data_IF_263203395141
#
_entry.id   IF_263203395141
#
_cell.length_a   1.000
_cell.length_b   1.000
_cell.length_c   1.000
_cell.angle_alpha   90.00
_cell.angle_beta   90.00
_cell.angle_gamma   90.00
#
_symmetry.space_group_name_H-M   'P 1'
#
loop_
_entity.id
_entity.type
_entity.pdbx_description
1 polymer ?
#
# COMPACT_ATOMS: atom_id res chain seq x y z
N UNK A 1 2.93 -20.71 8.03
CA UNK A 1 4.49 -20.62 8.21
C UNK A 1 4.41 -19.49 7.01
N UNK A 2 4.80 -18.29 7.86
CA UNK A 2 5.03 -17.09 7.49
C UNK A 2 6.27 -16.96 6.40
N UNK A 3 6.05 -16.83 5.47
CA UNK A 3 7.19 -16.93 3.87
C UNK A 3 6.94 -15.23 3.98
N UNK A 4 7.82 -14.33 4.61
CA UNK A 4 8.42 -13.08 4.49
C UNK A 4 8.99 -13.25 3.58
N UNK A 5 8.55 -13.20 2.07
CA UNK A 5 9.27 -12.85 0.72
C UNK A 5 9.74 -11.71 0.73
N UNK A 6 10.86 -11.44 -0.24
CA UNK A 6 11.27 -10.27 -0.41
C UNK A 6 11.19 -9.12 -0.29
N UNK A 7 9.59 -9.30 -1.34
CA UNK A 7 8.54 -8.42 -1.27
C UNK A 7 7.66 -7.60 -0.56
N UNK A 8 6.93 -6.18 -0.49
CA UNK A 8 6.01 -6.10 0.97
C UNK A 8 4.95 -6.62 0.40
N UNK A 9 4.41 -7.27 -1.00
CA UNK A 9 3.34 -8.16 -1.61
C UNK A 9 3.41 -9.47 -0.90
N UNK A 10 4.30 -10.52 -0.85
CA UNK A 10 4.40 -11.86 -0.45
C UNK A 10 3.61 -12.25 0.83
N UNK A 11 3.44 -11.41 2.10
CA UNK A 11 2.41 -11.74 3.23
C UNK A 11 0.89 -12.27 2.45
N UNK A 12 0.78 -13.17 3.60
CA UNK A 12 -0.71 -13.40 3.13
C UNK A 12 -1.91 -12.32 3.66
N UNK A 13 -1.68 -11.90 3.93
CA UNK A 13 -2.44 -10.13 3.79
C UNK A 13 -2.53 -9.68 3.22
N UNK A 14 -1.04 -9.42 2.44
CA UNK A 14 -1.05 -8.46 1.40
C UNK A 14 -1.56 -8.79 0.06
N UNK A 15 -1.53 -10.13 -0.45
CA UNK A 15 -2.40 -11.05 -1.02
C UNK A 15 -3.58 -10.50 -1.26
N UNK A 16 -4.32 -11.08 0.30
CA UNK A 16 -5.53 -10.86 0.41
C UNK A 16 -6.24 -9.26 -0.17
N UNK A 17 -5.22 -8.35 0.64
CA UNK A 17 -5.65 -7.19 0.12
C UNK A 17 -5.48 -6.98 -1.41
N UNK A 18 -4.80 -7.50 -2.20
CA UNK A 18 -4.35 -7.81 -3.86
C UNK A 18 -5.93 -8.03 -3.74
N UNK A 19 -6.27 -8.97 -3.84
CA UNK A 19 -7.79 -9.85 -3.95
C UNK A 19 -8.56 -8.64 -4.12
N UNK A 20 -8.65 -7.91 -3.06
CA UNK A 20 -9.59 -6.91 -2.84
C UNK A 20 -9.58 -5.79 -3.82
N UNK A 21 -8.14 -4.95 -3.64
CA UNK A 21 -7.95 -4.44 -5.00
C UNK A 21 -8.22 -4.26 -6.25
N UNK A 22 -8.60 -5.31 -6.95
CA UNK A 22 -9.13 -5.57 -7.79
C UNK A 22 -10.76 -5.35 -7.98
N UNK A 23 -11.25 -6.00 -7.17
CA UNK A 23 -12.38 -4.63 -7.03
C UNK A 23 -13.05 -3.23 -6.96
N UNK A 24 -11.66 -2.72 -6.38
CA UNK A 24 -12.01 -1.50 -5.31
C UNK A 24 -10.85 -0.10 -6.30
N UNK A 25 -10.31 -0.79 -6.55
CA UNK A 25 -9.19 0.46 -7.35
C UNK A 25 -8.28 1.16 -6.16
N UNK A 26 -8.26 2.30 -6.50
CA UNK A 26 -7.61 3.59 -6.27
C UNK A 26 -8.72 3.78 -4.53
N UNK A 27 -9.87 3.45 -4.44
CA UNK A 27 -10.57 3.70 -3.43
C UNK A 27 -9.79 3.02 -1.99
N UNK A 28 -9.52 1.60 -2.65
CA UNK A 28 -8.70 0.74 -1.30
C UNK A 28 -7.97 1.34 -0.71
N UNK A 29 -6.96 1.93 -1.81
CA UNK A 29 -5.79 2.53 -1.50
C UNK A 29 -5.89 3.88 -0.78
N UNK A 30 -7.09 4.76 -1.30
CA UNK A 30 -7.26 6.09 -0.24
C UNK A 30 -7.61 5.60 1.31
N UNK A 31 -9.07 4.51 1.20
CA UNK A 31 -9.27 3.88 2.67
C UNK A 31 -8.13 3.50 3.51
N UNK A 32 -7.04 2.44 3.15
CA UNK A 32 -5.78 1.70 3.62
C UNK A 32 -5.39 2.72 4.49
N UNK A 33 -4.80 4.13 3.78
CA UNK A 33 -3.86 5.02 3.84
C UNK A 33 -4.21 5.68 4.97
N UNK A 34 -5.63 6.27 4.81
CA UNK A 34 -6.48 7.12 5.33
C UNK A 34 -6.50 6.56 6.82
N UNK A 35 -7.08 5.24 6.84
CA UNK A 35 -6.97 4.57 8.13
C UNK A 35 -5.98 4.32 8.99
N UNK A 36 -4.63 4.15 8.44
CA UNK A 36 -3.38 4.61 9.35
C UNK A 36 -3.10 5.55 9.42
N UNK A 37 -3.32 6.71 8.61
CA UNK A 37 -2.95 8.10 8.77
C UNK A 37 -3.74 8.68 9.98
N UNK A 38 -5.08 8.22 10.14
CA UNK A 38 -6.04 8.42 11.30
C UNK A 38 -5.47 8.27 12.73
N UNK A 39 -4.86 6.87 12.42
CA UNK A 39 -4.34 6.74 13.92
C UNK A 39 -3.81 7.08 14.84
N UNK A 40 -3.85 7.66 16.12
CA UNK A 40 -3.09 8.19 17.53
C UNK A 40 -1.70 7.79 17.58
N UNK A 41 -0.39 8.33 17.89
CA UNK A 41 0.70 7.73 18.74
C UNK A 41 0.25 6.49 19.58
N UNK A 42 -0.69 6.75 20.39
CA UNK A 42 -1.05 5.52 21.50
C UNK A 42 -1.95 4.39 20.86
N UNK A 43 -2.40 4.73 19.74
CA UNK A 43 -2.77 2.85 18.87
C UNK A 43 -1.57 2.34 18.12
N UNK A 44 -2.19 1.42 18.59
CA UNK A 44 -1.06 0.20 18.22
C UNK A 44 -1.69 -0.19 16.75
N UNK A 45 -0.73 -0.55 16.00
CA UNK A 45 -1.04 -0.98 14.47
C UNK A 45 -0.16 -2.61 14.35
N UNK A 46 -1.38 -3.25 14.12
CA UNK A 46 -1.15 -4.63 13.70
C UNK A 46 0.20 -4.91 12.84
N UNK A 47 0.08 -6.36 12.48
CA UNK A 47 1.08 -6.69 11.52
C UNK A 47 0.32 -7.20 10.04
N UNK A 48 -1.40 -7.11 10.66
CA UNK A 48 -1.70 -6.90 9.13
C UNK A 48 -2.18 -5.72 8.28
N UNK A 49 -2.49 -4.78 9.38
CA UNK A 49 -2.74 -3.21 8.99
C UNK A 49 -1.35 -2.68 8.46
N UNK A 50 -0.50 -2.87 9.06
CA UNK A 50 1.06 -2.63 8.59
C UNK A 50 1.24 -3.07 7.99
N UNK A 51 1.57 -4.23 6.86
CA UNK A 51 0.89 -4.97 5.18
C UNK A 51 0.09 -4.34 4.79
N UNK A 52 -0.72 -4.06 5.14
CA UNK A 52 -1.96 -3.79 3.63
C UNK A 52 -1.37 -2.34 3.47
N UNK A 53 -1.16 -1.47 4.66
CA UNK A 53 -0.67 0.13 4.52
C UNK A 53 0.89 0.37 3.61
N UNK A 54 1.74 -1.24 4.06
CA UNK A 54 2.74 -1.08 2.72
C UNK A 54 2.72 -1.11 1.07
N UNK A 55 1.30 -2.11 1.34
CA UNK A 55 1.02 -2.16 -0.30
C UNK A 55 0.41 -1.29 -0.76
N UNK A 56 -0.08 -0.65 -0.22
CA UNK A 56 -1.36 0.84 -0.78
C UNK A 56 -0.44 1.54 -0.80
N UNK A 57 0.78 1.84 -0.22
CA UNK A 57 1.76 3.39 0.12
C UNK A 57 2.55 2.59 -1.16
N UNK A 58 3.33 1.35 -1.50
CA UNK A 58 3.75 0.96 -3.17
C UNK A 58 2.88 0.94 -4.18
N UNK A 59 1.87 0.71 -4.34
CA UNK A 59 0.95 1.18 -5.16
C UNK A 59 0.59 2.93 -5.61
N UNK A 60 1.20 3.39 -4.59
CA UNK A 60 0.82 5.26 -4.70
C UNK A 60 2.44 5.38 -5.09
N UNK A 61 3.93 4.79 -4.91
CA UNK A 61 4.89 4.93 -5.42
C UNK A 61 5.35 4.35 -6.86
N UNK A 62 4.69 3.56 -7.27
CA UNK A 62 4.47 2.97 -8.32
C UNK A 62 3.99 4.10 -9.49
N UNK A 63 2.51 4.50 -9.11
CA UNK A 63 2.08 5.53 -9.80
C UNK A 63 2.78 6.57 -9.66
N UNK A 64 3.74 7.30 -8.96
CA UNK A 64 4.33 8.21 -9.08
C UNK A 64 5.89 8.09 -10.00
N UNK A 65 5.97 6.81 -10.92
CA UNK A 65 7.12 6.47 -11.27
C UNK A 65 8.07 6.16 -11.06
N UNK A 66 7.53 5.44 -9.71
CA UNK A 66 8.85 4.41 -8.79
C UNK A 66 8.15 3.32 -8.58
N UNK A 67 8.26 2.35 -9.22
CA UNK A 67 7.59 0.86 -8.69
C UNK A 67 8.47 -0.28 -7.84
N UNK A 68 8.48 -0.99 -7.40
CA UNK A 68 8.93 -1.54 -6.44
C UNK A 68 9.54 -3.09 -7.96
N UNK A 69 10.94 -3.11 -7.51
CA UNK A 69 11.52 -4.48 -8.41
C UNK A 69 10.68 -5.59 -9.02
N UNK A 70 9.35 -6.12 -7.95
CA UNK A 70 8.92 -7.08 -8.23
C UNK A 70 6.87 -6.45 -8.22
N UNK A 71 6.39 -5.70 -8.88
CA UNK A 71 5.53 -5.37 -9.02
C UNK A 71 4.36 -6.42 -8.99
N UNK A 72 3.10 -7.04 -8.92
CA UNK A 72 2.25 -7.84 -8.91
C UNK A 72 1.61 -7.28 -10.57
N UNK A 73 1.13 -8.25 -10.98
CA UNK A 73 0.64 -7.82 -12.47
C UNK A 73 -0.76 -7.11 -12.55
N UNK A 74 -1.70 -6.89 -11.56
CA UNK A 74 -2.48 -6.76 -11.04
C UNK A 74 -2.51 -5.15 -11.17
N UNK A 75 -1.58 -4.65 -10.10
CA UNK A 75 -1.34 -3.25 -10.34
C UNK A 75 -0.70 -2.93 -10.73
N UNK A 76 0.90 -3.61 -12.10
CA UNK A 76 0.77 -3.11 -13.37
C UNK A 76 -0.27 -2.91 -14.18
N UNK A 77 -1.32 -3.50 -14.41
CA UNK A 77 -2.57 -3.68 -15.18
C UNK A 77 -3.14 -1.90 -15.14
N UNK A 78 -2.99 -1.76 -13.25
CA UNK A 78 -4.29 -0.65 -12.73
C UNK A 78 -3.26 0.49 -13.37
N UNK A 79 -1.96 0.41 -13.57
CA UNK A 79 -1.13 1.19 -13.49
C UNK A 79 -1.13 1.73 -15.15
N UNK A 80 -1.27 0.53 -16.04
CA UNK A 80 -1.44 0.65 -17.48
C UNK A 80 -2.83 1.84 -18.07
N UNK A 81 -3.63 1.33 -16.94
CA UNK A 81 -4.97 1.59 -17.48
C UNK A 81 -5.50 3.14 -17.07
N UNK A 82 -4.28 3.59 -16.06
CA UNK A 82 -4.88 4.95 -15.47
C UNK A 82 -3.48 5.65 -15.98
N UNK A 83 -2.91 5.49 -16.60
CA UNK A 83 -1.90 6.34 -17.08
C UNK A 83 -2.31 7.10 -18.32
N UNK A 84 -1.73 8.89 -18.21
CA UNK A 84 -0.49 9.30 -17.20
C UNK A 84 -1.08 9.20 -15.62
N UNK A 85 -1.25 8.54 -14.61
CA UNK A 85 -2.00 9.30 -13.22
C UNK A 85 -1.15 10.01 -12.93
N UNK A 86 -2.49 11.34 -12.49
CA UNK A 86 -1.77 12.38 -11.46
C UNK A 86 -2.40 12.33 -10.32
N UNK A 87 -1.29 12.21 -9.69
CA UNK A 87 -1.38 11.57 -8.27
C UNK A 87 -1.27 12.40 -7.27
N UNK A 88 -2.20 12.46 -6.66
CA UNK A 88 -2.42 14.32 -5.56
C UNK A 88 -0.87 14.39 -4.53
N UNK A 89 -0.57 15.30 -4.12
CA UNK A 89 0.54 15.59 -3.02
C UNK A 89 -0.12 14.95 -1.85
N UNK A 90 -1.60 14.63 -1.86
CA UNK A 90 -2.44 14.61 -0.25
C UNK A 90 -1.84 12.93 -0.08
N UNK A 91 -1.82 12.09 -1.45
CA UNK A 91 -2.06 10.36 -1.21
C UNK A 91 -0.45 10.30 -1.00
N UNK A 92 0.57 10.91 -1.61
CA UNK A 92 1.71 10.90 -1.47
C UNK A 92 2.02 11.01 0.08
N UNK A 93 1.58 12.13 0.82
CA UNK A 93 1.91 12.96 2.22
C UNK A 93 1.39 11.32 3.05
N UNK A 94 0.33 10.85 2.80
CA UNK A 94 -0.79 9.78 3.58
C UNK A 94 0.43 7.96 3.14
N UNK A 95 0.93 8.14 2.14
CA UNK A 95 1.58 6.84 2.16
C UNK A 95 3.36 6.83 2.59
N UNK A 96 3.45 8.24 2.67
CA UNK A 96 4.91 8.32 3.33
C UNK A 96 4.59 8.44 4.94
N UNK A 97 3.58 8.56 5.35
CA UNK A 97 2.92 8.83 6.90
C UNK A 97 2.89 7.47 7.34
N UNK A 98 2.16 6.17 6.48
CA UNK A 98 1.82 5.40 6.73
C UNK A 98 3.44 4.31 6.85
N UNK A 99 4.19 4.41 5.69
CA UNK A 99 5.20 3.84 6.05
C UNK A 99 6.15 4.29 7.33
N UNK A 100 6.42 5.39 7.37
CA UNK A 100 6.96 5.92 8.42
C UNK A 100 6.32 5.05 9.54
N UNK A 101 4.89 5.16 10.17
CA UNK A 101 4.48 4.44 11.31
C UNK A 101 4.89 3.26 11.18
N UNK A 102 4.87 2.03 10.10
CA UNK A 102 5.69 0.69 9.96
C UNK A 102 6.85 0.48 10.50
N UNK A 103 7.16 1.27 10.09
CA UNK A 103 9.20 1.51 10.50
C UNK A 103 9.51 2.10 12.20
N UNK A 104 8.31 2.57 12.78
CA UNK A 104 8.47 2.90 14.21
C UNK A 104 7.99 2.30 15.11
N UNK A 105 7.06 1.04 14.38
CA UNK A 105 6.18 0.23 15.23
C UNK A 105 7.09 -0.91 15.33
N UNK A 106 8.35 -1.21 15.18
CA UNK A 106 9.07 -2.02 14.98
C UNK A 106 10.27 -2.07 16.06
#
# INVERSE_FOLDING_TARGET
>A
MEIWGISSFDNDAAQEWLADFGENDFRLIDRTLAGVAALLPVDELDAVEAAESLVAAECIAAACGVPAASLPDDIQEWLDENSPMQVKSEFVEMARKAAARVLHAS
#
